data_IF_343694724927
#
_entry.id   IF_343694724927
#
_cell.length_a   1.000
_cell.length_b   1.000
_cell.length_c   1.000
_cell.angle_alpha   90.00
_cell.angle_beta   90.00
_cell.angle_gamma   90.00
#
_symmetry.space_group_name_H-M   'P 1'
#
loop_
_entity.id
_entity.type
_entity.pdbx_description
1 polymer ?
#
# COMPACT_ATOMS: atom_id res chain seq x y z
N UNK A 1 -10.21 1.37 -18.10
CA UNK A 1 -9.61 0.13 -18.18
C UNK A 1 -8.39 -0.06 -18.00
N UNK A 2 -7.85 -0.71 -17.45
CA UNK A 2 -5.93 -0.88 -17.03
C UNK A 2 -5.16 -1.72 -17.51
N UNK A 3 -4.39 -1.98 -18.37
CA UNK A 3 -3.72 -2.43 -18.96
C UNK A 3 -3.53 -4.43 -18.67
N UNK A 4 -3.70 -4.19 -17.23
CA UNK A 4 -3.66 -6.23 -16.76
C UNK A 4 -4.73 -6.31 -17.14
N UNK A 5 -5.81 -5.34 -16.95
CA UNK A 5 -7.41 -6.04 -17.32
C UNK A 5 -7.91 -6.46 -18.94
N UNK A 6 -7.40 -5.74 -19.84
CA UNK A 6 -7.01 -5.91 -21.03
C UNK A 6 -6.23 -6.93 -21.71
N UNK A 7 -5.13 -7.05 -21.10
CA UNK A 7 -4.56 -8.48 -21.24
C UNK A 7 -5.67 -9.63 -20.57
N UNK A 8 -5.97 -9.69 -19.63
CA UNK A 8 -6.67 -10.81 -19.10
C UNK A 8 -7.66 -10.84 -19.98
N UNK A 9 -8.88 -9.91 -20.38
CA UNK A 9 -9.89 -10.01 -21.31
C UNK A 9 -9.39 -10.83 -22.47
N UNK A 10 -8.45 -10.09 -22.97
CA UNK A 10 -7.81 -10.96 -24.49
C UNK A 10 -7.31 -12.53 -24.46
N UNK A 11 -7.17 -12.93 -22.64
CA UNK A 11 -7.15 -14.66 -22.45
C UNK A 11 -8.23 -15.32 -22.39
N UNK A 12 -9.24 -14.39 -22.50
CA UNK A 12 -10.53 -15.35 -22.36
C UNK A 12 -10.95 -15.82 -23.97
N UNK A 13 -10.60 -17.32 -23.76
CA UNK A 13 -11.16 -17.97 -25.13
C UNK A 13 -12.02 -18.89 -24.84
N UNK A 14 -13.28 -18.73 -25.21
CA UNK A 14 -14.77 -19.60 -24.93
C UNK A 14 -13.96 -21.40 -25.10
N UNK A 15 -15.03 -21.79 -24.41
CA UNK A 15 -14.77 -23.40 -24.85
C UNK A 15 -15.18 -23.71 -26.46
N UNK A 16 -14.11 -24.98 -27.16
CA UNK A 16 -14.55 -25.24 -28.07
C UNK A 16 -15.58 -26.03 -28.47
N UNK A 17 -16.11 -26.58 -26.95
CA UNK A 17 -17.22 -27.33 -26.46
C UNK A 17 -19.12 -26.62 -27.01
N UNK A 18 -18.70 -25.26 -27.31
CA UNK A 18 -19.82 -24.54 -27.15
C UNK A 18 -20.40 -24.04 -28.68
N UNK A 19 -21.33 -24.25 -29.48
CA UNK A 19 -22.12 -23.74 -30.27
C UNK A 19 -21.82 -22.56 -30.32
N UNK A 20 -21.78 -21.84 -31.47
CA UNK A 20 -21.90 -20.26 -31.82
C UNK A 20 -23.32 -19.91 -31.32
N UNK A 21 -24.41 -20.45 -31.24
CA UNK A 21 -25.56 -20.01 -30.70
C UNK A 21 -25.26 -20.14 -29.17
N UNK A 22 -24.88 -21.20 -28.53
CA UNK A 22 -24.49 -20.86 -27.39
C UNK A 22 -23.70 -19.93 -26.73
N UNK A 23 -22.51 -19.47 -27.16
CA UNK A 23 -21.87 -18.07 -27.09
C UNK A 23 -22.55 -16.78 -27.24
N UNK A 24 -23.46 -16.62 -28.35
CA UNK A 24 -24.65 -15.62 -28.23
C UNK A 24 -25.56 -15.58 -27.12
N UNK A 25 -25.66 -16.84 -26.85
CA UNK A 25 -26.91 -16.72 -25.39
C UNK A 25 -26.52 -16.64 -23.97
N UNK A 26 -24.93 -16.80 -23.55
CA UNK A 26 -24.20 -16.33 -23.26
C UNK A 26 -23.94 -15.01 -22.79
N UNK A 27 -23.41 -14.63 -24.18
CA UNK A 27 -23.44 -13.05 -24.26
C UNK A 27 -24.60 -12.41 -24.19
N UNK A 28 -25.89 -12.85 -24.33
CA UNK A 28 -27.28 -12.24 -23.66
C UNK A 28 -27.22 -12.52 -22.44
N UNK A 29 -26.56 -13.29 -21.53
CA UNK A 29 -26.74 -13.01 -20.17
C UNK A 29 -27.09 -14.26 -19.53
N UNK A 30 -28.24 -15.32 -20.18
CA UNK A 30 -28.66 -16.28 -20.20
C UNK A 30 -27.76 -17.69 -19.01
N UNK A 31 -26.74 -17.81 -19.50
CA UNK A 31 -25.77 -19.16 -19.47
C UNK A 31 -24.35 -18.44 -18.89
N UNK A 32 -23.55 -18.67 -17.86
CA UNK A 32 -22.30 -18.02 -17.46
C UNK A 32 -21.48 -18.90 -18.29
N UNK A 33 -20.15 -18.18 -19.35
CA UNK A 33 -19.17 -18.70 -20.05
C UNK A 33 -18.03 -19.11 -19.00
N UNK A 34 -17.73 -20.55 -19.16
CA UNK A 34 -16.65 -21.35 -18.48
C UNK A 34 -15.72 -21.11 -19.75
N UNK A 35 -14.54 -20.95 -19.58
CA UNK A 35 -13.44 -20.78 -20.33
C UNK A 35 -12.59 -21.83 -20.00
N UNK A 36 -11.81 -22.08 -20.70
CA UNK A 36 -10.72 -23.01 -20.85
C UNK A 36 -9.99 -23.26 -19.78
N UNK A 37 -9.71 -22.08 -19.43
CA UNK A 37 -8.31 -22.00 -18.25
C UNK A 37 -8.88 -21.47 -17.42
N UNK A 38 -10.19 -21.04 -16.93
CA UNK A 38 -11.16 -20.85 -16.14
C UNK A 38 -10.23 -20.14 -14.41
N UNK A 39 -8.91 -21.36 -13.98
CA UNK A 39 -8.55 -21.28 -12.50
C UNK A 39 -7.38 -20.15 -13.11
N UNK A 40 -6.65 -20.36 -14.21
CA UNK A 40 -5.81 -19.58 -14.15
C UNK A 40 -6.37 -18.24 -14.47
N UNK A 41 -7.51 -17.63 -15.23
CA UNK A 41 -8.05 -16.58 -14.99
C UNK A 41 -8.69 -16.30 -13.51
N UNK A 42 -9.17 -16.66 -13.25
CA UNK A 42 -9.32 -16.06 -11.46
C UNK A 42 -8.25 -15.63 -10.88
N UNK A 43 -7.23 -16.52 -10.96
CA UNK A 43 -5.69 -16.13 -10.15
C UNK A 43 -5.61 -15.18 -10.87
N UNK A 44 -5.47 -15.12 -12.40
CA UNK A 44 -4.88 -13.73 -12.86
C UNK A 44 -5.96 -12.07 -12.32
N UNK A 45 -7.32 -12.78 -12.19
CA UNK A 45 -8.55 -11.56 -11.69
C UNK A 45 -8.34 -11.03 -10.77
N UNK A 46 -7.43 -11.66 -9.77
CA UNK A 46 -7.33 -11.36 -8.26
C UNK A 46 -5.97 -10.96 -8.27
N UNK A 47 -5.30 -11.25 -8.86
CA UNK A 47 -3.73 -10.46 -9.22
C UNK A 47 -3.97 -9.14 -9.57
N UNK A 48 -4.90 -8.61 -10.54
CA UNK A 48 -5.26 -7.65 -11.52
C UNK A 48 -5.84 -6.93 -10.14
N UNK A 49 -7.05 -7.28 -9.41
CA UNK A 49 -7.33 -6.57 -8.44
C UNK A 49 -6.52 -6.56 -7.18
N UNK A 50 -5.39 -7.26 -6.84
CA UNK A 50 -4.71 -6.62 -6.19
C UNK A 50 -3.71 -5.62 -6.36
N UNK A 51 -3.46 -5.48 -7.58
CA UNK A 51 -3.05 -4.55 -8.29
C UNK A 51 -3.06 -3.22 -8.11
N UNK A 52 -4.55 -2.38 -8.17
CA UNK A 52 -5.08 -1.39 -7.63
C UNK A 52 -5.08 -1.44 -6.54
N UNK A 53 -4.83 0.17 -6.00
CA UNK A 53 -4.02 0.40 -4.67
C UNK A 53 -5.46 0.75 -3.84
N UNK A 54 -5.29 -0.02 -2.75
CA UNK A 54 -6.41 -0.19 -1.31
C UNK A 54 -5.71 1.01 -0.20
N UNK A 55 -6.80 1.89 -0.03
CA UNK A 55 -5.96 2.36 1.06
C UNK A 55 -5.67 1.92 2.60
N UNK A 56 -4.86 2.58 3.23
CA UNK A 56 -4.38 1.34 4.55
C UNK A 56 -5.38 1.64 5.77
N UNK A 57 -5.31 0.63 6.30
CA UNK A 57 -6.93 0.44 7.05
C UNK A 57 -5.67 0.76 8.31
N UNK A 58 -6.57 1.51 9.75
CA UNK A 58 -5.56 1.54 11.25
C UNK A 58 -5.97 1.15 11.62
N UNK A 59 -5.38 0.10 12.61
CA UNK A 59 -6.41 -1.02 13.87
C UNK A 59 -6.23 -0.86 15.26
N UNK A 60 -6.22 0.14 16.28
CA UNK A 60 -5.25 0.33 17.63
C UNK A 60 -4.09 0.56 17.22
N UNK A 61 -4.01 2.06 16.57
CA UNK A 61 -2.90 2.98 16.37
C UNK A 61 -2.06 2.18 15.38
N UNK A 62 -1.82 0.68 14.96
CA UNK A 62 -1.36 0.24 14.01
C UNK A 62 -1.89 -0.20 12.87
N UNK A 63 -0.74 0.35 11.50
CA UNK A 63 -1.12 0.13 9.74
C UNK A 63 -1.46 -1.95 9.86
N UNK A 64 -2.56 -1.73 9.40
CA UNK A 64 -3.21 -3.30 8.96
C UNK A 64 -3.60 -3.08 7.35
N UNK A 65 -2.87 -4.37 6.81
CA UNK A 65 -3.15 -4.42 5.18
C UNK A 65 -5.10 -4.24 4.94
N UNK A 66 -5.43 -3.28 3.93
CA UNK A 66 -7.29 -3.83 4.00
C UNK A 66 -7.44 -4.91 3.18
N UNK A 67 -6.58 -5.82 2.48
CA UNK A 67 -7.13 -7.11 1.98
C UNK A 67 -6.81 -7.98 3.00
N UNK A 68 -5.54 -8.25 3.42
CA UNK A 68 -5.75 -9.66 4.18
C UNK A 68 -5.72 -9.76 6.03
N UNK A 69 -6.01 -7.96 6.26
CA UNK A 69 -6.20 -7.73 7.34
C UNK A 69 -4.49 -7.79 8.39
N UNK A 70 -3.55 -8.54 7.92
CA UNK A 70 -2.38 -8.17 8.93
C UNK A 70 -1.87 -7.17 9.25
N UNK A 71 -1.36 -7.26 10.68
CA UNK A 71 -0.42 -5.68 10.77
C UNK A 71 0.57 -5.70 10.05
N UNK A 72 0.89 -4.45 10.07
CA UNK A 72 2.59 -4.57 9.36
C UNK A 72 3.50 -2.96 9.90
N UNK A 73 4.73 -2.93 9.73
CA UNK A 73 5.17 -1.87 9.63
C UNK A 73 5.52 -1.18 8.46
N UNK A 74 4.93 0.07 8.20
CA UNK A 74 4.33 1.11 6.91
C UNK A 74 5.60 1.48 6.16
N UNK A 75 6.92 0.94 6.95
CA UNK A 75 8.10 1.77 6.02
C UNK A 75 8.95 0.29 5.64
N UNK A 76 9.85 0.29 5.02
CA UNK A 76 11.07 -0.68 4.12
C UNK A 76 12.15 -0.42 5.37
N UNK A 77 12.94 -1.84 5.21
CA UNK A 77 14.31 -1.43 5.54
C UNK A 77 15.44 -0.27 5.44
N UNK A 78 14.51 0.20 4.28
CA UNK A 78 15.49 1.30 3.61
C UNK A 78 14.83 2.31 3.84
N UNK A 79 13.90 2.71 4.47
CA UNK A 79 13.22 4.16 4.74
C UNK A 79 11.95 4.51 4.03
N UNK A 80 11.52 4.41 3.32
CA UNK A 80 10.66 4.14 2.11
C UNK A 80 8.99 3.74 2.56
N UNK A 81 8.03 4.26 2.17
CA UNK A 81 6.58 3.22 2.52
C UNK A 81 6.67 2.42 2.11
N UNK A 82 6.21 0.98 2.56
CA UNK A 82 5.39 0.12 1.36
C UNK A 82 4.78 0.29 0.49
N UNK A 83 4.96 -0.17 -0.42
CA UNK A 83 4.18 0.06 -1.80
C UNK A 83 2.83 -1.09 -2.08
N UNK A 84 2.98 -2.35 -1.40
CA UNK A 84 2.32 -3.64 -2.04
C UNK A 84 2.46 -4.47 0.14
N UNK A 85 1.30 -4.81 0.25
CA UNK A 85 2.04 -6.11 1.10
C UNK A 85 2.40 -7.42 1.01
N UNK A 86 3.38 -7.19 2.13
CA UNK A 86 4.34 -8.58 1.99
C UNK A 86 3.78 -10.15 2.22
N UNK A 87 2.65 -9.97 2.60
CA UNK A 87 1.67 -11.23 3.26
C UNK A 87 1.01 -11.68 2.02
N UNK A 88 0.36 -10.73 0.93
CA UNK A 88 -0.73 -10.41 0.12
C UNK A 88 -0.16 -10.05 -1.10
N UNK A 89 0.05 -9.32 -1.29
CA UNK A 89 0.52 -8.55 -2.40
C UNK A 89 -0.42 -7.70 -2.91
N UNK A 90 -1.16 -7.13 -1.82
CA UNK A 90 -2.55 -6.14 -2.43
C UNK A 90 -1.34 -4.40 -1.95
N UNK A 91 -1.64 -3.90 -3.59
CA UNK A 91 -1.25 -2.76 -3.86
C UNK A 91 -1.80 -1.59 -2.65
N UNK A 92 -0.54 -0.74 -1.93
CA UNK A 92 -1.44 -0.02 -0.84
C UNK A 92 -1.19 1.65 -1.49
N UNK A 93 -2.20 2.28 -0.71
CA UNK A 93 -2.34 3.64 -0.88
C UNK A 93 -2.40 4.30 0.37
N UNK A 94 -1.06 5.31 0.13
CA UNK A 94 -0.87 6.01 1.18
C UNK A 94 -0.93 7.35 1.08
N UNK A 95 -1.79 7.88 -0.11
CA UNK A 95 -2.51 9.29 0.02
C UNK A 95 -3.09 9.54 1.05
N UNK A 96 -2.96 10.56 1.78
CA UNK A 96 -3.48 11.51 3.03
C UNK A 96 -5.19 12.38 2.10
N UNK A 97 -6.03 11.83 1.22
CA UNK A 97 -6.86 12.76 0.79
C UNK A 97 -8.05 12.90 1.72
N UNK A 98 -7.74 12.86 2.48
CA UNK A 98 -9.08 12.84 3.99
C UNK A 98 -8.11 13.58 5.28
N UNK A 99 -7.36 13.75 5.32
CA UNK A 99 -7.06 15.52 6.12
C UNK A 99 -6.83 16.31 5.39
N UNK A 100 -8.50 17.52 5.50
CA UNK A 100 -8.64 18.31 5.49
C UNK A 100 -7.07 19.31 5.76
N UNK A 101 -6.38 20.34 4.70
CA UNK A 101 -5.19 20.99 5.19
C UNK A 101 -5.16 21.69 6.13
N UNK A 102 -6.29 21.62 6.90
CA UNK A 102 -6.87 22.74 8.53
C UNK A 102 -6.83 21.80 9.61
N UNK A 103 -6.66 20.92 9.35
CA UNK A 103 -6.62 19.65 10.82
C UNK A 103 -5.14 19.03 10.99
N UNK A 104 -3.63 19.92 10.35
CA UNK A 104 -2.15 19.32 10.50
C UNK A 104 -1.75 21.03 11.03
N UNK A 105 -2.21 21.60 11.68
CA UNK A 105 -1.28 22.63 12.17
C UNK A 105 0.30 22.29 12.25
N UNK A 106 0.53 23.43 11.19
CA UNK A 106 2.07 23.26 11.10
C UNK A 106 3.00 23.52 11.81
N UNK A 107 2.37 24.34 13.19
CA UNK A 107 3.23 24.54 14.16
C UNK A 107 3.26 23.66 15.27
N UNK A 108 2.53 22.82 15.40
CA UNK A 108 2.23 21.50 16.36
C UNK A 108 3.36 20.12 15.54
N UNK A 109 3.26 20.45 13.89
CA UNK A 109 4.68 19.15 13.47
C UNK A 109 5.60 20.27 14.04
N UNK A 110 5.59 21.31 14.20
CA UNK A 110 7.48 21.71 13.80
C UNK A 110 7.48 21.54 15.46
N UNK A 111 6.31 21.52 16.55
CA UNK A 111 6.77 21.60 17.94
C UNK A 111 7.07 20.21 18.28
N UNK A 112 6.26 19.61 17.57
CA UNK A 112 6.68 17.84 17.40
C UNK A 112 8.46 17.87 17.17
N UNK A 113 8.69 17.86 16.34
CA UNK A 113 10.03 18.33 15.67
C UNK A 113 10.84 18.58 16.31
N UNK A 114 10.93 19.35 16.94
CA UNK A 114 11.69 20.44 18.00
C UNK A 114 11.47 19.05 19.48
N UNK A 115 10.65 18.80 19.56
CA UNK A 115 10.69 17.50 20.98
C UNK A 115 11.72 16.17 20.68
N UNK A 116 11.69 16.16 19.52
CA UNK A 116 12.32 14.65 19.05
C UNK A 116 13.64 15.18 19.05
N UNK A 117 14.02 16.21 18.49
CA UNK A 117 15.66 16.85 18.59
C UNK A 117 16.10 17.34 19.81
N UNK A 118 15.28 17.56 21.44
CA UNK A 118 15.47 16.86 22.50
C UNK A 118 15.76 15.82 22.75
N UNK A 119 15.22 14.91 22.80
CA UNK A 119 15.13 13.76 22.99
C UNK A 119 16.40 12.87 21.78
N UNK A 120 16.76 13.31 21.14
CA UNK A 120 17.66 12.92 20.29
C UNK A 120 19.03 13.17 20.60
N UNK A 121 18.76 14.33 21.00
CA UNK A 121 20.70 14.99 22.15
C UNK A 121 20.45 15.30 22.94
N UNK A 122 19.55 14.30 24.04
CA UNK A 122 19.71 13.99 25.23
C UNK A 122 20.17 12.46 25.41
N UNK A 123 19.96 11.35 24.39
CA UNK A 123 20.61 10.23 24.33
C UNK A 123 21.59 10.00 23.65
N UNK A 124 22.51 11.33 22.83
CA UNK A 124 23.54 10.95 22.94
C UNK A 124 24.09 11.53 24.04
N UNK A 125 23.86 12.35 24.58
CA UNK A 125 24.54 12.90 25.98
C UNK A 125 24.71 11.75 27.16
N UNK A 126 23.84 11.45 27.07
CA UNK A 126 23.87 9.71 28.16
C UNK A 126 24.76 8.88 27.59
N UNK A 127 25.41 8.69 26.29
CA UNK A 127 26.57 7.96 26.41
C UNK A 127 26.01 6.57 26.25
N UNK A 128 24.58 6.44 26.04
CA UNK A 128 24.30 5.64 25.61
C UNK A 128 25.24 4.59 24.38
N UNK A 129 26.00 3.65 23.91
CA UNK A 129 26.47 3.28 23.16
C UNK A 129 25.78 2.02 22.51
N UNK A 130 24.39 1.73 23.43
CA UNK A 130 24.00 0.67 22.95
C UNK A 130 22.62 0.86 21.86
N UNK A 131 22.38 1.92 21.51
CA UNK A 131 21.62 2.78 21.08
C UNK A 131 22.05 3.71 19.84
N UNK A 132 23.09 3.69 19.61
CA UNK A 132 23.81 4.26 18.64
C UNK A 132 23.55 4.49 17.14
N UNK A 133 22.88 2.85 16.88
CA UNK A 133 22.20 2.89 15.40
C UNK A 133 20.61 3.57 15.30
N UNK A 134 20.23 3.32 16.48
CA UNK A 134 19.37 4.01 16.73
C UNK A 134 19.06 5.94 16.57
N UNK A 135 19.74 6.17 16.96
CA UNK A 135 19.97 7.41 17.25
C UNK A 135 20.42 7.94 16.12
N UNK A 136 21.41 7.27 15.08
CA UNK A 136 21.95 7.37 13.75
C UNK A 136 20.69 7.61 12.80
N UNK A 137 19.76 6.59 13.39
CA UNK A 137 18.63 6.49 11.99
C UNK A 137 17.38 7.72 12.50
N UNK A 138 17.26 7.45 13.85
CA UNK A 138 16.44 9.18 14.35
C UNK A 138 16.83 10.07 13.93
N UNK A 139 18.13 10.45 13.57
CA UNK A 139 18.72 11.99 13.31
C UNK A 139 18.19 12.13 11.51
N UNK A 140 18.63 10.82 10.54
CA UNK A 140 18.52 10.72 9.21
C UNK A 140 16.98 11.23 9.14
N UNK A 141 15.61 10.13 9.84
CA UNK A 141 14.70 10.69 9.77
C UNK A 141 14.23 12.25 10.34
N UNK A 142 14.54 12.59 10.86
CA UNK A 142 14.71 13.79 11.32
C UNK A 142 15.20 15.02 10.47
N UNK A 143 16.13 14.72 9.77
CA UNK A 143 16.59 15.64 8.73
C UNK A 143 15.71 15.95 7.77
N UNK A 144 14.80 14.45 7.28
CA UNK A 144 13.80 14.29 5.92
C UNK A 144 12.75 15.08 6.19
N UNK A 145 12.00 14.96 7.84
CA UNK A 145 11.39 15.55 8.33
C UNK A 145 11.28 17.52 8.07
N UNK A 146 12.55 17.55 8.63
CA UNK A 146 12.68 18.80 8.25
C UNK A 146 12.44 19.89 7.02
N UNK A 147 13.54 19.32 6.54
CA UNK A 147 13.42 19.45 4.76
C UNK A 147 12.03 19.46 4.20
N UNK A 148 11.25 19.03 4.71
CA UNK A 148 9.88 18.74 4.30
C UNK A 148 9.33 19.94 4.53
N UNK A 149 9.24 20.26 5.92
CA UNK A 149 8.89 21.29 6.43
C UNK A 149 9.32 22.93 6.28
N UNK A 150 9.86 22.83 5.59
CA UNK A 150 11.20 24.24 5.30
C UNK A 150 11.87 24.29 6.27
N UNK A 151 12.08 24.00 7.73
CA UNK A 151 12.81 24.18 8.26
C UNK A 151 14.17 23.87 8.37
N UNK A 152 15.10 24.29 7.16
CA UNK A 152 16.11 24.53 6.38
C UNK A 152 16.96 25.72 6.95
#
# INVERSE_FOLDING_TARGET
MNEYQEALDNLKEPTDAWSSAQLQMAENFEEPIVYKHQEDIDTLQELVDKSKPKRIEIWNGQYSCPNCKKLFFPITSIGFPKKFCDDCGQALDWSDDDMEPDDVDEQSAKDSVRELEVLIKDAINYGHSDIYLEVESAKRILYFIKKNIGEE
#
